data_IF_996094286960
#
_entry.id   IF_996094286960
#
_cell.length_a   1.000
_cell.length_b   1.000
_cell.length_c   1.000
_cell.angle_alpha   90.00
_cell.angle_beta   90.00
_cell.angle_gamma   90.00
#
_symmetry.space_group_name_H-M   'P 1'
#
loop_
_entity.id
_entity.type
_entity.pdbx_description
1 polymer ?
#
# COMPACT_ATOMS: atom_id res chain seq x y z
N UNK A 1 -10.31 -4.75 -4.05
CA UNK A 1 -10.88 -5.93 -3.69
C UNK A 1 -12.16 -5.79 -2.65
N UNK A 2 -11.74 -5.18 -1.88
CA UNK A 2 -12.87 -4.24 -0.59
C UNK A 2 -13.72 -4.08 -1.07
N UNK A 3 -13.47 -2.67 -1.69
CA UNK A 3 -15.09 -1.85 -2.16
C UNK A 3 -15.72 -2.35 -3.72
N UNK A 4 -14.61 -3.57 -4.43
CA UNK A 4 -15.37 -4.08 -5.51
C UNK A 4 -16.32 -5.15 -5.03
N UNK A 5 -15.44 -6.16 -3.84
CA UNK A 5 -16.63 -6.87 -3.58
C UNK A 5 -17.89 -6.20 -2.44
N UNK A 6 -18.12 -5.68 -1.98
CA UNK A 6 -19.11 -4.78 -1.34
C UNK A 6 -19.80 -3.92 -1.91
N UNK A 7 -19.42 -3.68 -3.33
CA UNK A 7 -19.63 -2.71 -4.26
C UNK A 7 -19.73 -1.58 -3.31
N UNK A 8 -18.92 -0.63 -2.74
CA UNK A 8 -18.99 0.42 -2.05
C UNK A 8 -17.53 1.05 -2.22
N UNK A 9 -17.66 2.54 -2.43
CA UNK A 9 -16.46 3.11 -2.75
C UNK A 9 -15.78 3.86 -1.23
N UNK A 10 -16.91 3.69 -0.10
CA UNK A 10 -16.81 4.61 1.19
C UNK A 10 -15.94 3.38 2.07
N UNK A 11 -15.29 2.93 1.50
CA UNK A 11 -14.33 1.61 2.50
C UNK A 11 -13.48 1.84 1.78
N UNK A 12 -12.50 1.34 3.13
CA UNK A 12 -10.94 1.64 2.57
C UNK A 12 -10.10 0.89 3.88
N UNK A 13 -8.68 0.21 3.74
CA UNK A 13 -8.07 -0.71 4.35
C UNK A 13 -6.58 -1.04 3.89
N UNK A 14 -6.32 -1.66 4.84
CA UNK A 14 -4.66 -1.81 4.32
C UNK A 14 -4.45 -3.57 4.95
N UNK A 15 -3.86 -4.08 3.94
CA UNK A 15 -3.27 -5.89 4.38
C UNK A 15 -1.88 -5.71 4.96
N UNK A 16 -1.82 -6.27 6.06
CA UNK A 16 -0.57 -6.10 6.82
C UNK A 16 -0.53 -8.01 7.30
N UNK A 17 0.99 -8.45 6.36
CA UNK A 17 1.68 -9.36 6.72
C UNK A 17 2.98 -9.51 7.61
N UNK A 18 3.17 -10.63 8.96
CA UNK A 18 4.30 -10.35 9.44
C UNK A 18 5.60 -11.47 8.32
N UNK A 19 6.56 -10.74 9.11
CA UNK A 19 7.85 -11.78 8.39
C UNK A 19 7.80 -13.05 8.73
N UNK A 20 7.93 -14.14 7.43
CA UNK A 20 7.68 -15.76 7.11
C UNK A 20 6.30 -16.09 7.47
N UNK A 21 5.22 -15.20 6.91
CA UNK A 21 3.83 -15.24 7.12
C UNK A 21 3.50 -15.82 8.18
N UNK A 22 3.90 -15.57 9.56
CA UNK A 22 3.22 -15.56 11.19
C UNK A 22 1.83 -15.37 11.48
N UNK A 23 1.65 -14.07 10.97
CA UNK A 23 0.75 -13.41 11.10
C UNK A 23 0.07 -12.67 9.94
N UNK A 24 -1.50 -12.70 9.58
CA UNK A 24 -2.10 -12.11 8.57
C UNK A 24 -3.01 -11.20 9.39
N UNK A 25 -2.94 -9.97 8.53
CA UNK A 25 -4.04 -8.77 9.42
C UNK A 25 -4.63 -7.95 7.77
N UNK A 26 -5.64 -7.49 8.76
CA UNK A 26 -6.41 -6.62 7.52
C UNK A 26 -7.25 -5.75 8.96
N UNK A 27 -6.62 -4.24 8.61
CA UNK A 27 -7.25 -2.86 9.07
C UNK A 27 -7.88 -2.44 8.18
N UNK A 28 -9.56 -2.09 8.54
CA UNK A 28 -9.92 -1.11 7.80
C UNK A 28 -10.73 -0.83 7.87
N UNK A 29 -12.11 0.28 7.20
CA UNK A 29 -12.98 1.29 8.04
C UNK A 29 -13.91 1.79 7.03
N UNK A 30 -14.95 2.10 7.57
CA UNK A 30 -15.81 2.38 6.67
C UNK A 30 -16.12 4.08 7.71
N UNK A 31 -16.46 5.40 7.04
CA UNK A 31 -16.83 6.55 8.12
C UNK A 31 -17.26 6.49 9.37
N UNK A 32 -17.77 5.55 9.46
CA UNK A 32 -18.51 5.33 10.87
C UNK A 32 -18.34 4.03 11.98
N UNK A 33 -17.68 3.30 11.20
CA UNK A 33 -17.24 1.90 11.81
C UNK A 33 -15.89 1.81 11.19
N UNK A 34 -14.60 1.01 12.40
CA UNK A 34 -13.22 0.32 12.12
C UNK A 34 -13.45 -0.84 12.37
N UNK A 35 -12.94 -1.51 11.49
CA UNK A 35 -12.95 -3.20 11.52
C UNK A 35 -11.34 -3.59 11.54
N UNK A 36 -11.06 -4.87 13.05
CA UNK A 36 -9.53 -5.17 12.03
C UNK A 36 -9.85 -6.53 12.56
N UNK A 37 -9.42 -7.66 11.26
CA UNK A 37 -9.56 -8.90 11.09
C UNK A 37 -7.62 -9.23 11.56
N UNK A 38 -7.56 -10.61 12.25
CA UNK A 38 -6.49 -10.96 12.61
C UNK A 38 -6.45 -12.66 12.80
N UNK A 39 -5.19 -13.18 11.96
CA UNK A 39 -5.35 -14.71 12.00
C UNK A 39 -3.83 -15.21 12.25
N UNK A 40 -3.74 -15.80 13.16
CA UNK A 40 -2.75 -16.74 13.51
C UNK A 40 -2.55 -17.43 14.43
N UNK A 41 -1.75 -18.24 15.02
CA UNK A 41 -1.41 -19.60 15.81
C UNK A 41 -1.40 -18.90 17.47
N UNK A 42 -2.12 -19.20 18.67
CA UNK A 42 -1.52 -19.13 19.60
C UNK A 42 -0.09 -18.90 20.21
N UNK A 43 0.15 -20.65 19.75
CA UNK A 43 2.20 -20.48 19.33
C UNK A 43 2.47 -20.17 18.18
N UNK A 44 3.18 -19.40 17.88
CA UNK A 44 3.58 -18.78 16.90
C UNK A 44 4.19 -19.82 15.83
N UNK A 45 3.38 -20.37 14.74
CA UNK A 45 4.11 -20.96 13.88
C UNK A 45 3.69 -20.25 12.12
N UNK A 46 4.07 -20.69 11.42
CA UNK A 46 3.77 -20.08 9.78
C UNK A 46 2.25 -20.83 9.35
N UNK A 47 1.71 -19.75 8.48
CA UNK A 47 0.21 -20.44 8.20
C UNK A 47 0.58 -20.90 7.16
N UNK A 48 1.55 -20.89 6.60
CA UNK A 48 1.63 -21.00 5.15
C UNK A 48 2.53 -20.31 4.02
N UNK A 49 3.38 -20.56 2.96
CA UNK A 49 4.07 -19.88 2.10
C UNK A 49 3.30 -18.51 0.93
N UNK A 50 1.98 -18.88 1.02
CA UNK A 50 1.17 -17.56 0.43
C UNK A 50 0.61 -17.61 0.90
N UNK A 51 0.36 -17.27 2.63
CA UNK A 51 -0.88 -16.59 3.22
C UNK A 51 -0.40 -15.56 3.50
N UNK A 52 -0.95 -14.57 3.18
CA UNK A 52 -0.89 -12.85 3.27
C UNK A 52 -2.78 -12.52 4.06
N UNK A 53 -1.88 -11.32 4.53
CA UNK A 53 -3.56 -10.42 4.79
C UNK A 53 -4.71 -10.32 3.66
N UNK A 54 -4.34 -10.00 2.35
CA UNK A 54 -5.24 -10.23 1.83
C UNK A 54 -5.92 -11.39 1.21
N UNK A 55 -5.24 -12.78 1.22
CA UNK A 55 -5.42 -13.78 1.08
C UNK A 55 -6.74 -14.65 2.69
N UNK A 56 -6.30 -14.38 3.65
CA UNK A 56 -6.89 -14.78 4.83
C UNK A 56 -8.15 -14.07 5.76
N UNK A 57 -7.66 -12.70 5.62
CA UNK A 57 -7.97 -11.84 6.70
C UNK A 57 -8.76 -11.09 6.11
N UNK A 58 -8.20 -10.09 5.14
CA UNK A 58 -9.64 -9.21 4.47
C UNK A 58 -10.85 -10.33 4.44
N UNK A 59 -11.03 -11.26 3.38
CA UNK A 59 -12.10 -12.35 3.19
C UNK A 59 -13.04 -12.30 4.87
N UNK A 60 -12.93 -12.19 5.72
CA UNK A 60 -13.28 -12.21 7.25
C UNK A 60 -14.09 -10.80 7.49
N UNK A 61 -12.81 -9.78 7.06
CA UNK A 61 -13.29 -8.73 6.89
C UNK A 61 -14.62 -8.50 6.30
N UNK A 62 -14.61 -8.71 4.80
CA UNK A 62 -15.30 -7.81 4.18
C UNK A 62 -16.97 -8.71 4.89
N UNK A 63 -16.85 -10.15 4.92
CA UNK A 63 -17.72 -11.31 5.63
C UNK A 63 -18.79 -10.44 7.27
N UNK A 64 -17.55 -9.85 7.62
CA UNK A 64 -18.26 -8.45 8.90
C UNK A 64 -18.76 -7.67 8.46
N UNK A 65 -18.07 -7.31 7.29
CA UNK A 65 -18.32 -5.53 6.72
C UNK A 65 -19.72 -5.49 6.10
N UNK A 66 -19.94 -6.71 5.47
CA UNK A 66 -21.27 -6.82 4.35
C UNK A 66 -22.28 -7.08 4.83
N UNK A 67 -22.08 -7.46 6.79
CA UNK A 67 -23.64 -7.42 7.61
C UNK A 67 -23.44 -5.75 8.18
N UNK A 68 -22.32 -5.49 8.85
CA UNK A 68 -22.32 -4.54 9.79
C UNK A 68 -22.86 -2.89 9.11
N UNK A 69 -22.68 -3.17 7.85
CA UNK A 69 -22.90 -2.02 7.07
C UNK A 69 -24.14 -1.87 6.34
N UNK A 70 -24.79 -3.14 6.45
CA UNK A 70 -26.29 -3.19 6.32
C UNK A 70 -27.35 -1.73 6.28
N UNK A 71 -27.86 -0.86 5.63
CA UNK A 71 -28.27 0.03 6.32
C UNK A 71 -27.77 1.30 6.20
N UNK A 72 -26.62 0.95 6.22
CA UNK A 72 -25.29 2.37 6.43
C UNK A 72 -25.71 3.01 5.15
N UNK A 73 -25.72 4.44 4.43
CA UNK A 73 -25.79 5.24 3.44
C UNK A 73 -23.93 5.19 3.13
N UNK A 74 -23.76 5.03 2.24
CA UNK A 74 -22.46 5.45 1.14
C UNK A 74 -22.28 7.01 1.45
N UNK A 75 -20.91 7.08 2.54
CA UNK A 75 -20.52 8.31 2.44
C UNK A 75 -18.98 8.81 1.91
N UNK A 76 -18.67 9.41 0.60
CA UNK A 76 -17.85 10.04 0.38
C UNK A 76 -17.37 10.91 1.33
N UNK A 77 -15.87 10.62 1.28
CA UNK A 77 -14.45 11.91 1.78
C UNK A 77 -15.01 12.90 1.53
N UNK A 78 -15.15 13.88 2.51
CA UNK A 78 -14.87 15.44 2.13
C UNK A 78 -14.11 15.70 1.86
N UNK A 79 -12.73 16.50 1.13
CA UNK A 79 -11.90 17.01 1.33
C UNK A 79 -12.10 17.82 2.04
N UNK A 80 -10.72 17.95 3.32
CA UNK A 80 -10.61 18.79 4.43
C UNK A 80 -10.24 20.25 3.77
N UNK A 81 -10.11 21.33 4.83
CA UNK A 81 -9.90 22.71 4.21
C UNK A 81 -8.31 22.38 3.73
N UNK A 82 -7.61 23.67 3.06
CA UNK A 82 -6.60 23.06 2.34
C UNK A 82 -6.11 21.93 1.71
N UNK A 83 -7.20 20.65 1.15
CA UNK A 83 -6.82 19.59 0.76
C UNK A 83 -7.64 19.70 -0.65
N UNK A 84 -6.70 19.34 -1.85
CA UNK A 84 -8.01 19.84 -3.61
C UNK A 84 -7.14 18.56 -4.18
N UNK A 85 -8.26 18.47 -5.23
CA UNK A 85 -7.76 16.82 -5.86
C UNK A 85 -8.05 17.32 -7.42
N UNK A 86 -6.62 17.45 -7.68
CA UNK A 86 -6.19 17.93 -9.22
C UNK A 86 -5.91 16.52 -10.01
N UNK A 87 -6.37 16.12 -11.39
CA UNK A 87 -5.51 14.95 -11.76
C UNK A 87 -5.64 13.78 -11.88
N UNK A 88 -6.71 13.67 -10.74
CA UNK A 88 -6.51 12.33 -10.05
C UNK A 88 -6.01 12.05 -8.04
N UNK A 89 -5.08 12.88 -8.09
CA UNK A 89 -4.50 13.07 -7.32
C UNK A 89 -4.87 13.89 -5.80
N UNK A 90 -4.81 13.97 -4.63
CA UNK A 90 -4.41 14.63 -3.55
C UNK A 90 -3.19 15.42 -3.57
N UNK A 91 -3.47 16.87 -3.47
CA UNK A 91 -3.09 17.96 -2.93
C UNK A 91 -3.32 18.41 -1.81
N UNK A 92 -2.22 19.20 -0.75
CA UNK A 92 -2.25 20.56 -0.22
C UNK A 92 -2.75 21.75 -1.43
N UNK A 93 -3.32 22.53 -0.98
CA UNK A 93 -3.65 23.99 -1.76
C UNK A 93 -2.45 24.36 -2.29
N UNK A 94 -1.47 24.32 -1.46
CA UNK A 94 0.03 25.39 -1.33
C UNK A 94 0.97 24.27 -2.51
N UNK A 95 0.66 23.59 -2.68
CA UNK A 95 1.26 22.62 -3.75
C UNK A 95 0.61 22.21 -5.16
N UNK A 96 -0.53 22.55 -4.81
CA UNK A 96 -0.97 22.08 -6.23
C UNK A 96 -0.90 23.43 -7.49
N UNK A 97 -0.77 24.50 -6.99
CA UNK A 97 -0.35 25.66 -7.99
C UNK A 97 1.28 25.30 -8.55
N UNK A 98 1.88 24.40 -8.43
CA UNK A 98 3.13 23.94 -8.58
C UNK A 98 4.56 24.50 -7.73
N UNK A 99 4.22 24.78 -6.78
CA UNK A 99 5.17 25.67 -6.09
C UNK A 99 6.20 24.18 -5.18
N UNK A 100 5.42 23.00 -5.13
CA UNK A 100 6.07 21.88 -4.55
C UNK A 100 8.11 21.21 -5.77
N UNK A 101 8.23 20.93 -4.45
CA UNK A 101 9.81 20.24 -5.07
C UNK A 101 9.71 18.64 -5.63
N UNK A 102 9.50 19.21 -7.27
CA UNK A 102 9.13 18.12 -8.20
C UNK A 102 10.42 17.04 -8.15
N UNK A 103 11.91 17.03 -7.68
CA UNK A 103 12.35 16.11 -8.03
C UNK A 103 13.84 16.71 -6.77
N UNK A 104 14.57 16.63 -5.98
CA UNK A 104 15.46 16.51 -5.05
C UNK A 104 16.49 15.98 -6.02
N UNK A 105 17.71 17.21 -6.86
CA UNK A 105 18.91 16.94 -7.81
C UNK A 105 20.14 16.45 -6.58
N UNK A 106 20.45 15.49 -6.64
CA UNK A 106 21.93 15.25 -5.42
C UNK A 106 22.76 16.09 -5.67
N UNK A 107 23.67 16.85 -5.55
CA UNK A 107 24.95 17.59 -5.77
C UNK A 107 25.90 17.16 -6.60
N UNK A 108 25.96 15.50 -6.84
CA UNK A 108 26.39 14.91 -7.77
C UNK A 108 26.29 14.86 -9.02
N UNK A 109 25.19 15.29 -9.63
CA UNK A 109 24.97 14.98 -10.84
C UNK A 109 25.33 16.05 -12.04
N UNK A 110 26.16 16.93 -11.52
CA UNK A 110 27.59 17.23 -12.71
C UNK A 110 28.02 16.68 -13.10
N UNK A 111 28.58 15.29 -12.52
CA UNK A 111 29.79 14.82 -13.39
C UNK A 111 29.16 14.32 -14.62
N UNK A 112 29.87 14.72 -15.84
CA UNK A 112 29.56 14.11 -17.13
C UNK A 112 29.34 12.72 -16.89
N UNK A 113 28.21 12.37 -17.19
CA UNK A 113 27.95 10.42 -17.22
C UNK A 113 29.17 9.75 -17.41
N UNK A 114 29.65 8.96 -16.80
CA UNK A 114 31.02 7.90 -16.82
C UNK A 114 30.23 7.25 -18.25
N UNK A 115 31.01 7.29 -18.97
CA UNK A 115 30.84 6.27 -20.38
C UNK A 115 30.47 4.39 -19.62
N UNK A 116 29.57 4.18 -20.29
CA UNK A 116 28.96 2.79 -19.49
C UNK A 116 30.31 1.77 -19.42
N UNK A 117 30.51 1.16 -18.77
CA UNK A 117 30.95 -0.05 -18.26
C UNK A 117 31.73 -0.98 -19.19
N UNK A 118 33.09 -0.98 -19.47
CA UNK A 118 33.41 -1.40 -20.81
C UNK A 118 33.22 -3.22 -21.08
N UNK A 119 32.87 -3.75 -21.98
CA UNK A 119 32.36 -5.19 -21.79
C UNK A 119 33.52 -6.16 -21.05
N UNK A 120 34.76 -5.89 -20.87
CA UNK A 120 35.63 -6.33 -19.86
C UNK A 120 35.28 -6.35 -18.32
N UNK A 121 34.83 -5.11 -18.21
CA UNK A 121 34.65 -4.54 -16.66
C UNK A 121 33.11 -5.50 -16.69
N UNK A 122 32.12 -5.26 -16.86
CA UNK A 122 30.80 -6.10 -17.05
C UNK A 122 31.06 -7.42 -16.98
N UNK A 123 32.08 -8.30 -17.83
CA UNK A 123 32.80 -9.70 -17.16
C UNK A 123 32.85 -10.01 -15.99
N UNK A 124 33.91 -8.81 -15.40
CA UNK A 124 34.60 -9.16 -14.27
C UNK A 124 33.22 -8.94 -13.00
N UNK A 125 32.47 -7.92 -13.34
CA UNK A 125 31.25 -7.49 -12.44
C UNK A 125 30.60 -9.58 -12.17
N UNK A 126 30.36 -9.27 -13.37
CA UNK A 126 29.60 -11.08 -13.68
C UNK A 126 30.36 -12.65 -12.97
N UNK A 127 31.73 -12.18 -12.83
CA UNK A 127 32.71 -13.37 -12.17
C UNK A 127 32.40 -13.16 -10.32
N UNK A 128 32.17 -11.90 -9.83
CA UNK A 128 32.33 -11.40 -8.65
C UNK A 128 31.16 -12.33 -8.04
N UNK A 129 29.96 -12.30 -8.67
CA UNK A 129 28.77 -12.94 -8.39
C UNK A 129 28.29 -14.42 -7.98
N UNK A 130 29.33 -15.06 -8.80
CA UNK A 130 29.29 -16.07 -9.02
C UNK A 130 30.32 -16.94 -7.61
N UNK A 131 29.31 -17.02 -6.93
CA UNK A 131 29.21 -18.03 -5.57
C UNK A 131 28.56 -19.25 -5.47
#
# INVERSE_FOLDING_TARGET
RAQATLKRPDVYGKTGTTNDSMDAWFAGFQPTITAVTWIGYDTPRKLGDRETGGGLSLPVWISFMETALKGVPVQEPVAPEGVTHVGGEWYFEEFAKGEGVASIKSPEASEPAQPAPSVDEKKKILDLFKN
#
